data_IF_457839728872
#
_entry.id   IF_457839728872
#
_cell.length_a   1.000
_cell.length_b   1.000
_cell.length_c   1.000
_cell.angle_alpha   90.00
_cell.angle_beta   90.00
_cell.angle_gamma   90.00
#
_symmetry.space_group_name_H-M   'P 1'
#
loop_
_entity.id
_entity.type
_entity.pdbx_description
1 polymer ?
#
# COMPACT_ATOMS: atom_id res chain seq x y z
N UNK A 1 -17.26 -40.15 -32.90
CA UNK A 1 -17.63 -38.37 -32.44
C UNK A 1 -18.05 -38.84 -31.44
N UNK A 2 -17.29 -38.15 -30.11
CA UNK A 2 -18.40 -37.43 -29.67
C UNK A 2 -17.39 -37.31 -28.26
N UNK A 3 -16.26 -36.01 -27.86
CA UNK A 3 -15.33 -35.70 -27.05
C UNK A 3 -16.26 -34.91 -25.87
N UNK A 4 -16.34 -35.46 -24.38
CA UNK A 4 -16.57 -34.76 -23.71
C UNK A 4 -16.07 -33.72 -23.04
N UNK A 5 -15.66 -32.70 -22.94
CA UNK A 5 -15.11 -31.40 -22.53
C UNK A 5 -16.17 -31.25 -21.59
N UNK A 6 -15.94 -31.17 -20.59
CA UNK A 6 -16.52 -30.96 -19.73
C UNK A 6 -15.62 -29.57 -18.33
N UNK A 7 -15.64 -28.54 -19.06
CA UNK A 7 -14.53 -27.02 -18.61
C UNK A 7 -14.78 -27.30 -17.05
N UNK A 8 -13.13 -26.95 -16.67
CA UNK A 8 -13.54 -26.26 -15.08
C UNK A 8 -13.37 -24.81 -15.04
N UNK A 9 -14.75 -24.51 -14.35
CA UNK A 9 -14.66 -23.14 -14.15
C UNK A 9 -13.85 -22.71 -12.91
N UNK A 10 -13.07 -22.32 -13.46
CA UNK A 10 -12.02 -21.07 -12.35
C UNK A 10 -12.71 -19.93 -12.09
N UNK A 11 -13.85 -20.02 -10.58
CA UNK A 11 -14.09 -19.05 -10.36
C UNK A 11 -12.87 -18.25 -9.69
N UNK A 12 -12.35 -17.53 -10.00
CA UNK A 12 -11.48 -16.31 -9.84
C UNK A 12 -12.43 -15.57 -8.79
N UNK A 13 -12.19 -15.43 -7.57
CA UNK A 13 -12.59 -14.32 -6.61
C UNK A 13 -11.62 -12.89 -6.75
N UNK A 14 -11.28 -12.65 -7.40
CA UNK A 14 -10.05 -11.58 -7.64
C UNK A 14 -10.73 -10.42 -7.17
N UNK A 15 -11.08 -10.28 -5.47
CA UNK A 15 -11.58 -9.10 -4.44
C UNK A 15 -10.58 -8.08 -4.81
N UNK A 16 -10.11 -7.39 -5.86
CA UNK A 16 -9.36 -5.95 -6.15
C UNK A 16 -9.39 -5.00 -5.28
N UNK A 17 -10.26 -5.12 -4.13
CA UNK A 17 -10.93 -3.74 -3.49
C UNK A 17 -9.75 -2.65 -2.76
N UNK A 18 -8.93 -2.81 -2.51
CA UNK A 18 -8.05 -1.65 -2.04
C UNK A 18 -6.34 -3.01 -1.75
N UNK A 19 -5.60 -2.40 -2.02
CA UNK A 19 -4.06 -2.92 -1.87
C UNK A 19 -3.03 -1.71 -1.98
N UNK A 20 -2.00 -2.10 -0.86
CA UNK A 20 -0.69 -1.68 -0.44
C UNK A 20 -0.01 -1.86 -1.86
N UNK A 21 0.47 -0.91 -2.23
CA UNK A 21 1.73 -1.24 -3.05
C UNK A 21 3.03 -1.09 -2.86
N UNK A 22 2.89 0.27 -1.90
CA UNK A 22 4.28 0.76 -1.46
C UNK A 22 4.54 1.57 -0.25
N UNK A 23 5.39 1.55 0.92
CA UNK A 23 6.57 0.14 1.49
C UNK A 23 5.82 -1.48 1.36
N UNK A 24 6.79 -2.18 1.14
CA UNK A 24 6.34 -3.42 0.85
C UNK A 24 5.18 -3.85 1.58
N UNK A 25 4.00 -4.20 1.60
CA UNK A 25 3.30 -4.86 2.32
C UNK A 25 3.75 -6.24 3.78
N UNK A 26 3.11 -6.38 4.57
CA UNK A 26 3.57 -7.31 5.55
C UNK A 26 2.74 -9.02 4.77
N UNK A 27 1.21 -8.36 3.66
CA UNK A 27 0.73 -9.36 3.10
C UNK A 27 -0.56 -8.67 2.67
N UNK A 28 -1.48 -9.49 2.14
CA UNK A 28 -3.16 -9.19 1.69
C UNK A 28 -3.61 -10.50 1.95
N UNK A 29 -4.79 -10.49 2.53
CA UNK A 29 -5.95 -11.29 2.38
C UNK A 29 -7.08 -10.97 2.81
N UNK A 30 -8.22 -11.36 1.97
CA UNK A 30 -9.09 -10.80 1.42
C UNK A 30 -10.19 -11.31 2.42
N UNK A 31 -10.19 -12.51 3.24
CA UNK A 31 -10.73 -12.83 4.40
C UNK A 31 -10.38 -11.92 5.16
N UNK A 32 -9.59 -11.83 5.81
CA UNK A 32 -9.73 -11.03 7.20
C UNK A 32 -8.77 -9.35 6.36
N UNK A 33 -8.98 -8.65 5.66
CA UNK A 33 -8.28 -7.80 5.31
C UNK A 33 -9.52 -6.42 6.13
N UNK A 34 -10.31 -6.97 7.02
CA UNK A 34 -10.94 -5.73 7.51
C UNK A 34 -10.40 -5.95 9.27
N UNK A 35 -9.69 -6.80 9.28
CA UNK A 35 -9.03 -7.43 10.72
C UNK A 35 -8.40 -6.32 11.12
N UNK A 36 -8.39 -5.37 12.01
CA UNK A 36 -7.46 -4.05 12.36
C UNK A 36 -6.34 -4.65 13.54
N UNK A 37 -5.21 -4.37 13.24
CA UNK A 37 -4.53 -3.12 12.68
C UNK A 37 -3.76 -3.83 11.27
N UNK A 38 -3.91 -4.80 10.89
CA UNK A 38 -2.79 -5.01 10.05
C UNK A 38 -3.51 -5.73 8.50
N UNK A 39 -4.85 -5.83 8.91
CA UNK A 39 -5.79 -7.27 8.08
C UNK A 39 -5.18 -8.53 8.43
N UNK A 40 -5.48 -8.72 9.56
CA UNK A 40 -4.78 -10.57 10.07
C UNK A 40 -3.30 -10.68 10.47
N UNK A 41 -2.64 -9.37 9.45
CA UNK A 41 -0.81 -10.08 9.03
C UNK A 41 0.00 -9.38 10.35
N UNK A 42 -0.55 -10.00 11.94
CA UNK A 42 -0.14 -9.56 12.76
C UNK A 42 1.38 -9.28 13.38
N UNK A 43 2.20 -9.93 12.74
CA UNK A 43 3.49 -10.57 13.11
C UNK A 43 4.11 -9.12 11.79
N UNK A 44 5.47 -8.77 12.45
CA UNK A 44 6.60 -8.37 11.76
C UNK A 44 7.30 -9.21 10.74
N UNK A 45 7.58 -9.18 9.60
CA UNK A 45 7.95 -10.41 8.38
C UNK A 45 9.53 -9.49 8.07
N UNK A 46 9.42 -8.65 7.46
CA UNK A 46 10.42 -7.79 7.17
C UNK A 46 10.52 -6.15 7.07
N UNK A 47 11.32 -5.86 6.77
CA UNK A 47 11.47 -4.48 7.19
C UNK A 47 11.85 -3.92 5.23
N UNK A 48 11.29 -2.65 4.91
CA UNK A 48 11.38 -1.96 3.64
C UNK A 48 12.48 -0.37 3.94
N UNK A 49 13.48 -0.30 3.48
CA UNK A 49 14.40 1.04 3.89
C UNK A 49 13.21 2.11 3.34
N UNK A 50 12.79 3.21 4.33
CA UNK A 50 11.73 4.37 4.06
C UNK A 50 12.37 5.47 4.48
N UNK A 51 12.50 6.79 3.49
CA UNK A 51 13.63 7.62 3.95
C UNK A 51 12.96 8.39 4.71
N UNK A 52 13.61 9.28 6.01
CA UNK A 52 13.04 10.37 6.35
C UNK A 52 12.31 11.66 5.69
N UNK A 53 12.79 12.04 5.03
CA UNK A 53 12.35 12.52 3.73
C UNK A 53 11.90 12.16 2.22
N UNK A 54 11.07 12.39 1.80
CA UNK A 54 10.48 12.04 0.27
C UNK A 54 9.97 11.10 -0.20
N UNK A 55 9.67 9.84 0.92
CA UNK A 55 9.05 8.84 1.19
C UNK A 55 7.90 8.64 0.16
N UNK A 56 7.04 8.07 -0.06
CA UNK A 56 5.63 7.76 -0.88
C UNK A 56 5.32 6.82 -0.47
N UNK A 57 3.78 6.42 0.15
CA UNK A 57 2.99 5.82 0.22
C UNK A 57 2.12 4.92 -1.21
N UNK A 58 1.89 4.39 -1.65
CA UNK A 58 1.27 3.95 -3.06
C UNK A 58 0.55 2.88 -2.35
N UNK A 59 -0.88 3.38 -2.39
CA UNK A 59 -2.29 2.25 -2.75
C UNK A 59 -2.56 2.16 -3.65
N UNK A 60 -3.48 0.88 -4.20
CA UNK A 60 -4.45 0.84 -5.41
C UNK A 60 -5.88 0.60 -4.31
N UNK A 61 -6.68 1.64 -5.31
CA UNK A 61 -8.09 1.11 -4.67
C UNK A 61 -9.19 0.99 -5.74
N UNK A 62 -10.57 0.11 -5.56
CA UNK A 62 -11.40 -0.13 -6.35
C UNK A 62 -12.89 0.43 -6.76
N UNK A 63 -13.32 1.55 -5.35
CA UNK A 63 -13.68 2.24 -5.74
C UNK A 63 -13.78 4.25 -5.68
N UNK A 64 -14.56 4.71 -6.50
CA UNK A 64 -14.34 5.80 -6.21
C UNK A 64 -15.29 6.75 -5.14
N UNK A 65 -15.86 6.36 -3.88
CA UNK A 65 -16.04 6.71 -2.90
C UNK A 65 -15.02 5.92 -1.93
N UNK A 66 -14.58 6.46 -0.99
CA UNK A 66 -13.88 6.32 0.06
C UNK A 66 -12.98 7.10 0.58
N UNK A 67 -12.01 6.86 2.37
CA UNK A 67 -11.11 7.98 2.72
C UNK A 67 -10.33 7.00 3.20
N UNK A 68 -8.94 7.40 2.69
CA UNK A 68 -7.51 6.76 3.16
C UNK A 68 -7.12 7.11 4.14
N UNK A 69 -6.31 6.73 5.32
CA UNK A 69 -6.14 7.13 6.48
C UNK A 69 -4.59 6.18 6.56
N UNK A 70 -3.71 7.12 7.00
CA UNK A 70 -1.81 6.33 7.47
C UNK A 70 -2.20 6.95 8.79
N UNK A 71 -1.67 5.99 9.44
CA UNK A 71 -1.17 5.99 11.11
C UNK A 71 0.35 5.05 11.12
N UNK A 72 0.98 5.50 12.09
CA UNK A 72 2.27 4.94 11.81
C UNK A 72 2.36 4.77 13.84
N UNK A 73 2.81 3.85 13.97
CA UNK A 73 3.86 3.48 14.81
C UNK A 73 5.77 3.26 15.11
N UNK A 74 6.20 3.82 16.39
CA UNK A 74 7.81 4.11 16.08
C UNK A 74 8.25 2.58 17.28
N UNK A 75 7.20 1.34 16.92
CA UNK A 75 7.82 0.48 17.79
C UNK A 75 8.34 -1.15 16.71
N UNK A 76 9.23 -1.58 17.41
CA UNK A 76 10.14 -3.16 17.11
C UNK A 76 8.79 -3.68 16.59
N UNK A 77 7.63 -3.98 17.44
CA UNK A 77 6.69 -4.71 17.29
C UNK A 77 5.28 -4.07 17.56
N UNK A 78 4.57 -3.42 16.95
CA UNK A 78 3.15 -2.89 17.21
C UNK A 78 2.25 -3.61 17.55
N UNK A 79 1.32 -2.92 18.65
CA UNK A 79 0.14 -3.24 19.18
C UNK A 79 -0.66 -2.59 18.14
N UNK A 80 -1.99 -2.57 18.25
CA UNK A 80 -3.24 -2.09 17.85
C UNK A 80 -3.14 -0.64 18.01
N UNK A 81 -2.69 -0.62 19.43
CA UNK A 81 -2.49 0.44 20.93
C UNK A 81 -1.34 1.88 20.26
N UNK A 82 -0.72 1.06 19.44
CA UNK A 82 0.71 1.99 19.05
C UNK A 82 0.33 2.77 17.77
N UNK A 83 -0.77 2.84 17.37
CA UNK A 83 -1.02 3.80 15.70
C UNK A 83 -1.57 4.72 16.59
N UNK A 84 -0.86 5.64 17.03
CA UNK A 84 -1.39 6.70 17.47
C UNK A 84 -1.94 8.32 16.54
N UNK A 85 -0.28 7.98 15.72
CA UNK A 85 0.32 9.51 14.57
C UNK A 85 -0.47 9.13 13.09
N UNK A 86 -0.89 10.47 13.36
CA UNK A 86 -1.52 10.32 11.11
C UNK A 86 -0.42 11.38 10.49
N UNK A 87 0.15 10.09 10.27
CA UNK A 87 0.88 10.94 8.90
C UNK A 87 1.01 11.42 8.17
N UNK A 88 -0.68 11.82 7.79
CA UNK A 88 -0.81 12.93 7.04
C UNK A 88 -2.20 13.34 7.22
N UNK A 89 -3.30 14.38 6.54
CA UNK A 89 -4.47 14.16 6.54
C UNK A 89 -5.45 13.55 5.92
N UNK A 90 -6.09 12.83 6.43
CA UNK A 90 -7.30 11.60 5.47
C UNK A 90 -7.14 12.40 4.07
N UNK A 91 -7.33 11.16 3.34
CA UNK A 91 -7.43 11.72 1.60
C UNK A 91 -8.72 11.31 1.34
N UNK A 92 -9.75 11.68 0.26
CA UNK A 92 -10.57 11.38 -0.32
C UNK A 92 -10.44 10.99 -1.24
N UNK A 93 -10.68 9.60 -1.70
CA UNK A 93 -10.73 8.84 -3.00
C UNK A 93 -11.58 9.29 -3.54
N UNK A 94 -11.44 9.56 -4.67
CA UNK A 94 -12.22 10.52 -5.81
C UNK A 94 -11.55 9.73 -7.32
N UNK A 95 -11.19 8.77 -7.53
CA UNK A 95 -11.10 7.80 -8.68
C UNK A 95 -10.48 6.18 -8.31
N UNK A 96 -10.45 5.61 -8.90
CA UNK A 96 -10.33 4.80 -9.24
C UNK A 96 -8.72 3.99 -9.28
N UNK A 97 -7.59 3.07 -8.83
CA UNK A 97 -6.61 3.05 -9.46
C UNK A 97 -5.74 3.05 -8.38
N UNK A 98 -3.89 3.92 -8.88
CA UNK A 98 -3.01 4.16 -8.10
C UNK A 98 -3.11 5.32 -7.62
N UNK A 99 -2.81 5.77 -6.10
CA UNK A 99 -2.95 6.30 -5.44
C UNK A 99 -1.65 6.95 -4.42
N UNK A 100 -0.88 7.97 -4.56
CA UNK A 100 0.46 8.10 -3.61
C UNK A 100 0.04 8.84 -2.65
N UNK A 101 0.36 9.17 -1.64
CA UNK A 101 0.98 10.37 -0.93
C UNK A 101 1.81 11.47 -1.20
N UNK A 102 1.41 12.64 -1.26
CA UNK A 102 2.82 13.47 -1.17
C UNK A 102 3.75 13.39 -0.72
N UNK A 103 5.25 13.76 -1.38
CA UNK A 103 6.47 13.35 -0.58
C UNK A 103 6.16 13.61 1.15
N UNK A 104 6.32 12.56 1.72
CA UNK A 104 6.51 12.70 3.37
C UNK A 104 7.67 13.34 3.88
N UNK A 105 7.18 13.73 5.01
CA UNK A 105 8.16 14.42 6.17
C UNK A 105 8.15 13.97 7.41
N UNK A 106 8.97 12.64 7.23
CA UNK A 106 8.87 11.90 8.96
C UNK A 106 9.87 12.55 9.76
N UNK A 107 10.91 13.24 9.25
CA UNK A 107 11.74 13.88 10.24
C UNK A 107 11.08 15.14 11.01
N UNK A 108 9.81 15.44 10.67
CA UNK A 108 8.87 16.77 11.37
C UNK A 108 8.15 16.25 12.10
N UNK A 109 8.12 14.80 12.81
CA UNK A 109 7.23 14.26 13.18
C UNK A 109 8.74 14.11 14.82
N UNK A 110 9.47 14.90 14.98
CA UNK A 110 10.68 14.67 16.36
C UNK A 110 11.38 13.75 16.32
N UNK A 111 12.00 13.22 18.06
CA UNK A 111 13.20 12.44 18.14
C UNK A 111 12.98 11.20 17.89
N UNK A 112 12.04 10.33 17.72
CA UNK A 112 11.34 9.30 17.05
C UNK A 112 11.68 8.77 15.74
N UNK A 113 11.91 10.03 14.81
CA UNK A 113 11.85 9.43 13.39
C UNK A 113 13.36 10.01 12.93
N UNK A 114 14.59 8.86 13.59
CA UNK A 114 15.85 8.98 13.51
C UNK A 114 16.54 7.90 12.27
N UNK A 115 17.26 8.26 11.48
CA UNK A 115 17.98 7.17 10.84
C UNK A 115 18.29 5.64 11.22
N UNK A 116 17.96 4.45 11.01
CA UNK A 116 17.98 3.16 12.07
C UNK A 116 16.58 2.84 12.85
N UNK A 117 15.62 4.17 13.02
CA UNK A 117 14.21 3.54 13.53
C UNK A 117 13.51 2.86 12.91
N UNK A 118 12.55 1.99 13.40
CA UNK A 118 12.16 0.94 13.24
C UNK A 118 10.69 1.34 13.24
N UNK A 119 9.43 1.43 12.24
CA UNK A 119 8.44 1.74 12.42
C UNK A 119 7.70 0.76 11.29
N UNK A 120 6.20 1.29 11.81
CA UNK A 120 4.65 0.35 10.77
C UNK A 120 4.25 1.60 10.61
N UNK A 121 4.05 1.64 9.45
CA UNK A 121 3.15 2.57 8.41
C UNK A 121 1.60 1.70 8.34
N UNK A 122 0.53 2.08 9.06
CA UNK A 122 -0.57 1.56 8.64
C UNK A 122 -1.50 2.43 7.91
N UNK A 123 -2.09 1.80 6.66
CA UNK A 123 -3.06 2.00 6.15
C UNK A 123 -4.35 1.79 6.03
N UNK A 124 -5.15 2.90 6.34
CA UNK A 124 -6.96 1.84 6.56
C UNK A 124 -7.44 2.74 5.56
N UNK A 125 -8.46 2.08 4.50
CA UNK A 125 -9.33 2.57 3.77
C UNK A 125 -10.47 1.68 3.67
N UNK A 126 -11.30 3.37 4.00
CA UNK A 126 -12.69 2.93 4.66
C UNK A 126 -14.07 2.99 2.97
N UNK A 127 -14.52 2.55 2.92
CA UNK A 127 -15.31 2.79 1.53
C UNK A 127 -16.73 1.84 2.06
N UNK A 128 -17.37 2.49 1.49
CA UNK A 128 -19.05 1.93 0.88
C UNK A 128 -19.02 0.57 1.77
N UNK A 129 -18.15 -0.54 1.23
CA UNK A 129 -17.78 -2.10 1.55
C UNK A 129 -17.30 -2.67 2.74
N UNK A 130 -17.01 -1.47 3.36
CA UNK A 130 -15.98 -1.69 4.56
C UNK A 130 -14.68 -0.87 5.40
N UNK A 131 -14.20 -1.34 6.24
CA UNK A 131 -12.63 -0.81 5.95
C UNK A 131 -11.63 -1.78 6.14
N UNK A 132 -10.64 -1.39 5.56
CA UNK A 132 -9.68 -2.53 5.04
C UNK A 132 -8.20 -1.63 5.29
N UNK A 133 -7.53 -2.34 6.32
CA UNK A 133 -6.15 -2.46 7.10
C UNK A 133 -4.97 -2.75 6.31
N UNK A 134 -4.42 -2.47 5.50
CA UNK A 134 -2.61 -3.17 5.78
C UNK A 134 -1.88 -2.17 6.44
N UNK A 135 -0.37 -2.97 6.55
CA UNK A 135 1.06 -2.59 7.22
C UNK A 135 2.08 -2.52 6.32
N UNK A 136 2.83 -1.53 6.26
CA UNK A 136 4.22 -2.06 5.95
C UNK A 136 4.92 -1.46 7.21
N UNK A 137 6.19 -2.76 7.58
CA UNK A 137 7.33 -2.02 8.71
C UNK A 137 8.47 -1.92 7.24
N UNK A 138 8.68 -0.79 8.42
CA UNK A 138 9.81 0.01 7.73
C UNK A 138 11.68 0.27 8.66
N UNK A 139 12.63 0.61 8.25
CA UNK A 139 13.34 0.96 8.54
C UNK A 139 13.70 2.35 8.45
N UNK A 140 13.76 3.37 9.06
CA UNK A 140 14.02 4.66 8.38
C UNK A 140 15.23 4.76 8.31
N UNK A 141 15.77 5.84 6.53
CA UNK A 141 17.46 6.04 6.23
C UNK A 141 17.32 7.42 6.42
N UNK A 142 17.98 7.60 6.70
CA UNK A 142 18.61 9.19 6.54
C UNK A 142 17.89 9.80 4.60
N UNK A 143 17.77 10.74 4.49
CA UNK A 143 17.29 11.34 3.80
C UNK A 143 17.83 10.47 2.31
N UNK A 144 16.72 9.84 1.36
CA UNK A 144 17.97 9.26 0.22
C UNK A 144 17.84 11.00 -0.72
N UNK A 145 19.04 11.03 -0.74
CA UNK A 145 18.60 12.52 -2.17
C UNK A 145 18.06 12.17 -2.95
N UNK A 146 17.19 13.06 -3.63
CA UNK A 146 16.20 12.55 -4.43
C UNK A 146 17.21 12.22 -5.52
N UNK A 147 17.05 10.78 -6.00
CA UNK A 147 17.44 10.75 -7.29
C UNK A 147 16.07 11.48 -8.20
N UNK A 148 16.76 12.41 -8.19
CA UNK A 148 15.91 12.99 -9.89
C UNK A 148 16.04 12.52 -10.75
N UNK A 149 14.69 11.71 -11.18
CA UNK A 149 14.45 10.92 -11.63
C UNK A 149 14.89 11.79 -12.89
N UNK A 150 16.07 10.86 -13.58
CA UNK A 150 16.64 11.53 -15.20
C UNK A 150 15.27 11.61 -15.87
N UNK A 151 14.99 12.89 -16.18
CA UNK A 151 14.10 12.91 -16.94
C UNK A 151 15.06 12.31 -18.33
N UNK A 152 14.56 10.71 -18.41
CA UNK A 152 14.72 10.11 -19.49
C UNK A 152 13.65 10.47 -20.38
N UNK A 153 14.27 11.53 -21.33
CA UNK A 153 13.96 11.67 -22.59
C UNK A 153 13.43 10.42 -23.66
N UNK A 154 12.76 9.48 -23.38
CA UNK A 154 12.64 8.48 -23.90
C UNK A 154 11.56 8.59 -25.05
N UNK A 155 12.22 8.57 -26.15
CA UNK A 155 11.21 9.03 -27.57
C UNK A 155 10.30 7.81 -27.34
N UNK A 156 8.99 7.77 -27.69
CA UNK A 156 7.64 7.54 -27.43
C UNK A 156 7.94 6.31 -28.45
N UNK A 157 7.97 4.90 -27.77
CA UNK A 157 7.65 3.42 -28.12
C UNK A 157 6.23 3.43 -28.38
N UNK A 158 5.29 3.29 -29.46
CA UNK A 158 3.86 2.67 -29.94
C UNK A 158 4.03 1.64 -29.43
N UNK A 159 4.18 0.84 -28.23
CA UNK A 159 3.37 -0.72 -28.43
C UNK A 159 2.18 -0.68 -27.77
N UNK A 160 1.59 -1.30 -29.31
CA UNK A 160 0.43 -1.85 -28.92
C UNK A 160 0.07 -2.35 -27.91
N UNK A 161 -1.76 -1.91 -27.32
CA UNK A 161 -2.21 -1.91 -26.21
C UNK A 161 -3.14 -3.08 -26.35
N UNK A 162 -2.43 -3.93 -26.29
CA UNK A 162 -3.63 -5.34 -25.89
C UNK A 162 -3.05 -6.57 -25.09
N UNK A 163 -1.76 -6.30 -24.84
CA UNK A 163 -1.58 -7.31 -23.53
C UNK A 163 -1.16 -7.12 -22.24
N UNK A 164 -1.47 -5.96 -21.46
CA UNK A 164 -1.65 -5.46 -19.61
C UNK A 164 -2.73 -5.00 -19.48
N UNK A 165 -3.45 -5.88 -19.29
CA UNK A 165 -5.13 -5.68 -19.15
C UNK A 165 -5.40 -6.69 -17.57
N UNK A 166 -4.34 -7.78 -17.42
CA UNK A 166 -4.58 -8.98 -17.27
C UNK A 166 -3.72 -9.43 -15.94
N UNK A 167 -3.92 -8.67 -14.54
CA UNK A 167 -3.48 -9.01 -13.07
C UNK A 167 -4.42 -7.98 -12.32
N UNK A 168 -5.61 -7.76 -12.15
CA UNK A 168 -6.56 -7.39 -11.45
C UNK A 168 -7.92 -7.44 -11.93
N UNK A 169 -8.28 -8.49 -13.09
CA UNK A 169 -9.62 -9.02 -13.81
C UNK A 169 -9.15 -10.31 -13.67
N UNK A 170 -9.95 -10.74 -12.56
CA UNK A 170 -10.29 -12.50 -12.61
C UNK A 170 -10.98 -12.46 -11.31
#
# INVERSE_FOLDING_TARGET
MKTNLIALLLISITSCHYVLLGPAPRGTNDDTMEEGPCGGFNSVVNRTNFPLKGGVVTVKVSHTEGRISYRLAFTETPAAKDFTLALTSDFTVTAVGKIDTAPLDLASLGDKAIPGAKATIQTIYESPDGTRYQCADVTLTADSTPKSSAIANSNAFTMNSMFLLLTCFF
#
